data_IF_431168909631
#
_entry.id   IF_431168909631
#
_cell.length_a   1.000
_cell.length_b   1.000
_cell.length_c   1.000
_cell.angle_alpha   90.00
_cell.angle_beta   90.00
_cell.angle_gamma   90.00
#
_symmetry.space_group_name_H-M   'P 1'
#
loop_
_entity.id
_entity.type
_entity.pdbx_description
1 polymer ?
#
# COMPACT_ATOMS: atom_id res chain seq x y z
N UNK A 1 -17.02 10.52 10.59
CA UNK A 1 -15.64 10.91 9.05
C UNK A 1 -15.75 9.59 8.68
N UNK A 2 -15.98 9.02 7.27
CA UNK A 2 -15.35 8.15 6.64
C UNK A 2 -13.79 7.88 6.44
N UNK A 3 -13.27 6.85 6.95
CA UNK A 3 -11.68 7.41 6.79
C UNK A 3 -11.27 7.29 5.08
N UNK A 4 -10.37 8.13 4.56
CA UNK A 4 -9.95 8.69 3.39
C UNK A 4 -9.34 7.23 2.85
N UNK A 5 -9.80 6.82 1.17
CA UNK A 5 -9.19 6.28 0.35
C UNK A 5 -7.96 6.65 -0.32
N UNK A 6 -6.80 5.85 0.33
CA UNK A 6 -5.40 6.67 -0.94
C UNK A 6 -5.00 5.09 -1.79
N UNK A 7 -4.34 5.87 -2.66
CA UNK A 7 -3.34 4.71 -3.11
C UNK A 7 -2.07 5.05 -3.55
N UNK A 8 -1.24 4.37 -3.36
CA UNK A 8 0.52 4.49 -3.16
C UNK A 8 0.56 3.38 -4.30
N UNK A 9 1.39 4.31 -5.11
CA UNK A 9 1.39 3.94 -6.32
C UNK A 9 3.67 3.41 -6.06
N UNK A 10 3.69 2.45 -6.29
CA UNK A 10 5.10 1.55 -5.73
C UNK A 10 5.22 1.69 -4.20
N UNK A 11 5.55 0.73 -4.15
CA UNK A 11 5.95 -0.46 -2.39
C UNK A 11 7.69 0.46 -2.55
N UNK A 12 8.37 -0.48 -3.39
CA UNK A 12 9.57 -0.13 -3.86
C UNK A 12 10.12 -1.23 -2.93
N UNK A 13 11.55 -0.89 -3.22
CA UNK A 13 12.97 -1.74 -2.21
C UNK A 13 13.59 -1.16 -1.22
N UNK A 14 13.40 -0.05 -1.40
CA UNK A 14 14.05 1.41 -0.64
C UNK A 14 13.48 1.90 0.30
N UNK A 15 12.47 1.57 0.87
CA UNK A 15 11.39 1.61 2.21
C UNK A 15 10.83 3.04 1.61
N UNK A 16 10.87 3.83 0.94
CA UNK A 16 10.37 5.39 0.47
C UNK A 16 8.71 4.89 0.42
N UNK A 17 7.83 4.26 -0.02
CA UNK A 17 6.81 3.49 -0.17
C UNK A 17 5.98 2.79 1.27
N UNK A 18 7.12 1.85 2.19
CA UNK A 18 6.85 1.73 3.13
C UNK A 18 6.60 2.94 4.08
N UNK A 19 7.47 4.20 4.16
CA UNK A 19 7.53 5.30 4.96
C UNK A 19 5.85 5.96 4.70
N UNK A 20 5.42 5.89 3.31
CA UNK A 20 4.56 6.84 2.88
C UNK A 20 3.23 5.93 3.37
N UNK A 21 2.86 4.61 3.22
CA UNK A 21 2.05 3.65 3.29
C UNK A 21 1.58 4.15 5.10
N UNK A 22 3.18 3.68 5.83
CA UNK A 22 2.44 3.90 7.08
C UNK A 22 2.23 5.00 7.38
N UNK A 23 2.82 6.43 7.28
CA UNK A 23 2.02 7.79 7.28
C UNK A 23 1.06 7.66 6.98
N UNK A 24 0.44 7.59 6.23
CA UNK A 24 -1.30 7.44 5.88
C UNK A 24 -1.72 6.48 6.59
N UNK A 25 -1.80 5.68 6.60
CA UNK A 25 -2.14 4.59 8.14
C UNK A 25 -2.46 5.40 9.32
N UNK A 26 -1.00 6.01 9.97
CA UNK A 26 -1.16 6.97 11.27
C UNK A 26 -2.53 8.32 10.98
N UNK A 27 -2.45 8.29 9.67
CA UNK A 27 -3.72 9.11 9.45
C UNK A 27 -5.47 8.90 9.56
N UNK A 28 -5.33 7.41 9.86
CA UNK A 28 -6.24 6.78 9.77
C UNK A 28 -7.16 6.51 8.15
N UNK A 29 -6.26 6.51 7.17
CA UNK A 29 -6.62 5.89 5.58
C UNK A 29 -6.44 4.69 5.72
N UNK A 30 -7.78 4.13 4.70
CA UNK A 30 -7.15 3.29 4.04
C UNK A 30 -6.62 2.90 3.11
N UNK A 31 -5.69 2.02 2.57
CA UNK A 31 -4.78 2.09 1.72
C UNK A 31 -4.79 0.94 0.84
N UNK A 32 -4.65 1.36 -0.48
CA UNK A 32 -3.99 0.41 -1.40
C UNK A 32 -3.09 0.42 -2.09
N UNK A 33 -1.64 -0.29 -1.71
CA UNK A 33 -0.78 -0.36 -2.39
C UNK A 33 -0.22 -1.15 -3.36
N UNK A 34 0.19 -0.86 -4.54
CA UNK A 34 0.36 -1.10 -6.37
C UNK A 34 1.38 -0.93 -6.59
N UNK A 35 2.42 -2.24 -7.47
CA UNK A 35 3.28 -2.27 -7.28
C UNK A 35 4.01 -3.18 -8.59
N UNK A 36 4.67 -2.63 -9.53
CA UNK A 36 4.51 -3.73 -10.52
C UNK A 36 5.53 -5.12 -10.57
N UNK A 37 6.81 -4.89 -9.36
CA UNK A 37 7.09 -5.76 -9.04
C UNK A 37 6.82 -6.96 -8.11
N UNK A 38 6.52 -8.40 -8.28
CA UNK A 38 6.03 -9.30 -7.99
C UNK A 38 6.16 -9.52 -6.39
N UNK A 39 5.32 -10.09 -5.51
CA UNK A 39 5.77 -10.07 -4.10
C UNK A 39 6.85 -10.79 -3.83
N UNK A 40 7.44 -11.91 -4.36
CA UNK A 40 8.69 -12.52 -4.13
C UNK A 40 9.77 -11.09 -4.16
N UNK A 41 10.18 -10.39 -4.72
CA UNK A 41 11.08 -9.49 -4.85
C UNK A 41 10.71 -8.61 -3.79
N UNK A 42 8.89 -7.92 -3.60
CA UNK A 42 8.66 -7.22 -2.61
C UNK A 42 8.88 -7.78 -0.80
N UNK A 43 8.98 -9.09 -1.04
CA UNK A 43 8.87 -9.39 0.29
C UNK A 43 9.32 -8.75 1.32
N UNK A 44 10.70 -8.34 1.01
CA UNK A 44 10.91 -7.27 2.88
C UNK A 44 10.45 -5.77 2.88
N UNK A 45 9.54 -5.66 1.97
CA UNK A 45 8.94 -4.11 1.87
C UNK A 45 7.65 -4.48 2.67
N UNK A 46 6.56 -5.69 1.61
CA UNK A 46 5.62 -6.47 2.48
C UNK A 46 5.71 -6.53 3.94
N UNK A 47 6.77 -7.05 4.27
CA UNK A 47 6.87 -7.40 6.02
C UNK A 47 7.20 -6.15 6.70
N UNK A 48 7.60 -4.71 6.10
CA UNK A 48 7.62 -3.75 6.64
C UNK A 48 6.24 -3.41 7.27
N UNK A 49 5.13 -3.78 6.21
CA UNK A 49 3.82 -3.24 7.12
C UNK A 49 3.25 -4.29 7.39
N UNK A 50 3.63 -5.51 7.38
CA UNK A 50 2.47 -6.68 7.53
C UNK A 50 1.51 -6.07 8.58
N UNK A 51 1.60 -5.57 9.95
CA UNK A 51 0.87 -5.12 10.83
C UNK A 51 -0.12 -4.80 10.21
N UNK A 52 -0.09 -3.80 9.15
CA UNK A 52 -1.24 -3.00 8.64
C UNK A 52 -2.25 -3.83 7.71
N UNK A 53 -1.85 -4.76 7.17
CA UNK A 53 -1.89 -5.60 6.47
C UNK A 53 -2.91 -6.92 6.74
N UNK A 54 -2.47 -6.83 8.15
CA UNK A 54 -3.11 -7.98 8.96
C UNK A 54 -4.50 -7.22 9.89
N UNK A 55 -4.51 -5.83 9.94
CA UNK A 55 -5.30 -5.09 10.46
C UNK A 55 -6.53 -4.80 9.44
N UNK A 56 -6.28 -5.48 8.33
CA UNK A 56 -7.45 -4.39 6.98
C UNK A 56 -7.13 -3.39 7.11
N UNK A 57 -6.29 -2.30 7.35
CA UNK A 57 -5.80 -1.05 6.77
C UNK A 57 -5.26 -1.05 5.53
N UNK A 58 -4.02 -2.17 5.06
CA UNK A 58 -3.56 -1.61 3.96
C UNK A 58 -4.02 -3.08 3.03
N UNK A 59 -4.31 -2.66 1.13
CA UNK A 59 -4.06 -4.04 0.35
C UNK A 59 -3.40 -3.90 -0.32
N UNK A 60 -2.27 -5.30 -0.58
CA UNK A 60 -1.54 -5.02 -1.73
C UNK A 60 -1.59 -5.67 -2.84
N UNK A 61 -1.44 -5.28 -4.13
CA UNK A 61 -1.03 -5.70 -5.34
C UNK A 61 -0.10 -5.29 -5.88
N UNK A 62 0.55 -6.42 -6.72
CA UNK A 62 1.67 -6.80 -6.82
C UNK A 62 1.63 -7.27 -8.42
N UNK A 63 2.59 -7.28 -9.41
CA UNK A 63 2.95 -7.77 -10.70
C UNK A 63 2.44 -6.61 -11.77
N UNK A 64 1.27 -5.78 -11.40
CA UNK A 64 1.24 -4.41 -12.18
C UNK A 64 0.62 -3.52 -11.30
N UNK A 65 0.33 -2.64 -12.20
CA UNK A 65 -0.33 -1.22 -11.92
C UNK A 65 -2.02 -1.54 -12.79
N UNK A 66 -3.03 -1.62 -12.10
CA UNK A 66 -4.10 -1.62 -12.67
C UNK A 66 -4.92 -0.25 -12.42
N UNK A 67 -5.00 0.65 -13.39
CA UNK A 67 -5.59 1.76 -13.25
C UNK A 67 -7.15 1.62 -12.49
N UNK A 68 -7.28 0.60 -12.56
CA UNK A 68 -9.05 0.64 -11.46
C UNK A 68 -8.64 0.27 -10.22
N UNK A 69 -6.97 0.44 -9.95
CA UNK A 69 -6.78 0.64 -8.30
C UNK A 69 -7.28 2.00 -7.91
N UNK A 70 -6.99 3.06 -8.45
CA UNK A 70 -7.35 4.88 -8.68
C UNK A 70 -8.85 4.83 -7.74
N UNK A 71 -9.77 3.61 -8.09
CA UNK A 71 -11.17 4.32 -8.25
C UNK A 71 -11.64 4.13 -7.16
N UNK A 72 -12.40 5.20 -6.81
CA UNK A 72 -12.39 6.13 -5.35
C UNK A 72 -11.52 6.39 -4.03
N UNK A 73 -9.89 6.74 -4.69
CA UNK A 73 -9.10 7.32 -4.18
C UNK A 73 -9.85 8.65 -3.91
N UNK A 74 -9.56 9.11 -2.64
CA UNK A 74 -9.88 10.84 -2.35
C UNK A 74 -8.60 11.66 -2.75
#
# INVERSE_FOLDING_TARGET
>A
MTPARAVVMGLGRFGGGVGVTRWLASRGAHILVSDRDDAETLAPSIGAIADLVEQGVVTVHTGAHDPADLDGAD
#
